data_IF_957031700681
#
_entry.id   IF_957031700681
#
_cell.length_a   1.000
_cell.length_b   1.000
_cell.length_c   1.000
_cell.angle_alpha   90.00
_cell.angle_beta   90.00
_cell.angle_gamma   90.00
#
_symmetry.space_group_name_H-M   'P 1'
#
loop_
_entity.id
_entity.type
_entity.pdbx_description
1 polymer ?
#
# COMPACT_ATOMS: atom_id res chain seq x y z
N UNK A 1 15.34 -4.58 -6.70
CA UNK A 1 14.57 -3.49 -6.35
C UNK A 1 15.10 -2.87 -7.80
N UNK A 2 14.00 -2.54 -8.67
CA UNK A 2 14.11 -1.79 -9.84
C UNK A 2 14.39 -0.12 -9.84
N UNK A 3 14.45 0.14 -10.89
CA UNK A 3 14.86 1.65 -11.48
C UNK A 3 13.51 2.43 -10.60
N UNK A 4 13.79 3.91 -10.29
CA UNK A 4 13.04 4.68 -10.60
C UNK A 4 11.90 4.41 -8.87
N UNK A 5 11.95 3.85 -7.87
CA UNK A 5 11.25 3.37 -7.24
C UNK A 5 11.72 4.54 -6.27
N UNK A 6 10.64 5.48 -5.53
CA UNK A 6 10.56 6.42 -4.39
C UNK A 6 10.35 5.68 -3.26
N UNK A 7 11.16 5.97 -2.02
CA UNK A 7 11.38 5.40 -0.70
C UNK A 7 11.06 6.71 0.27
N UNK A 8 9.94 6.71 0.70
CA UNK A 8 9.94 7.73 2.10
C UNK A 8 9.30 7.66 2.87
N UNK A 9 10.44 7.54 4.05
CA UNK A 9 10.39 7.27 5.24
C UNK A 9 10.32 8.55 6.41
N UNK A 10 10.47 9.58 5.81
CA UNK A 10 10.03 10.93 6.84
C UNK A 10 9.15 11.14 7.96
N UNK A 11 8.13 10.46 7.57
CA UNK A 11 7.08 10.05 8.33
C UNK A 11 6.50 8.64 8.83
N UNK A 12 7.05 8.19 8.45
CA UNK A 12 7.16 6.44 9.14
C UNK A 12 8.21 5.91 8.40
N UNK A 13 8.32 4.66 9.41
CA UNK A 13 9.19 3.44 8.73
C UNK A 13 8.95 2.68 7.46
N UNK A 14 9.90 2.39 6.51
CA UNK A 14 9.47 1.47 5.52
C UNK A 14 10.08 0.34 5.73
N UNK A 15 9.55 -0.48 6.04
CA UNK A 15 10.42 -1.85 6.03
C UNK A 15 10.33 -2.98 4.85
N UNK A 16 10.86 -3.12 4.09
CA UNK A 16 10.92 -4.21 3.28
C UNK A 16 11.78 -5.50 3.59
N UNK A 17 10.56 -6.92 3.19
CA UNK A 17 11.99 -8.23 3.66
C UNK A 17 12.36 -8.76 2.89
N UNK A 18 12.88 -9.87 3.02
CA UNK A 18 13.83 -10.72 2.15
C UNK A 18 12.92 -11.48 1.41
N UNK A 19 13.48 -11.22 -0.10
CA UNK A 19 13.74 -11.83 -1.04
C UNK A 19 12.10 -11.15 -1.97
N UNK A 20 11.83 -10.12 -1.51
CA UNK A 20 10.68 -9.10 -2.06
C UNK A 20 11.38 -8.66 -3.39
N UNK A 21 10.23 -8.22 -4.15
CA UNK A 21 10.35 -7.60 -5.42
C UNK A 21 9.74 -6.67 -5.88
N UNK A 22 10.04 -5.47 -6.10
CA UNK A 22 9.94 -4.04 -5.86
C UNK A 22 10.24 -3.73 -7.44
N UNK A 23 8.69 -3.98 -8.05
CA UNK A 23 9.04 -2.96 -9.59
C UNK A 23 9.02 -1.22 -9.76
N UNK A 24 9.53 -1.30 -11.13
CA UNK A 24 9.43 -0.44 -11.48
C UNK A 24 8.59 0.94 -11.48
N UNK A 25 9.13 2.51 -11.38
CA UNK A 25 8.35 3.39 -10.62
C UNK A 25 7.30 2.94 -9.15
N UNK A 26 7.44 2.29 -8.56
CA UNK A 26 6.72 2.55 -7.21
C UNK A 26 6.85 3.06 -6.51
N UNK A 27 5.77 4.01 -5.57
CA UNK A 27 6.33 4.88 -4.80
C UNK A 27 5.48 4.31 -3.35
N UNK A 28 6.83 4.26 -2.49
CA UNK A 28 6.26 3.84 -0.92
C UNK A 28 6.35 4.82 -0.27
N UNK A 29 5.24 5.46 0.50
CA UNK A 29 5.25 6.38 1.41
C UNK A 29 5.15 5.82 2.76
N UNK A 30 5.91 6.01 4.19
CA UNK A 30 5.54 5.55 5.84
C UNK A 30 5.02 5.93 6.26
N UNK A 31 3.95 5.27 7.21
CA UNK A 31 4.71 4.05 7.81
C UNK A 31 4.00 2.61 7.01
N UNK A 32 4.75 1.98 6.40
CA UNK A 32 4.40 0.76 5.71
C UNK A 32 5.43 -1.14 6.34
N UNK A 33 5.05 -1.94 6.12
CA UNK A 33 5.41 -3.02 6.10
C UNK A 33 5.08 -4.19 5.32
N UNK A 34 6.31 -4.50 4.64
CA UNK A 34 6.39 -5.21 3.82
C UNK A 34 7.10 -6.74 4.21
N UNK A 35 6.44 -7.63 4.22
CA UNK A 35 6.84 -9.07 4.43
C UNK A 35 7.81 -9.39 3.64
N UNK A 36 8.11 -10.63 3.32
CA UNK A 36 9.12 -11.65 3.02
C UNK A 36 8.37 -12.53 1.22
N UNK A 37 8.98 -12.50 0.30
CA UNK A 37 8.50 -13.11 -1.26
C UNK A 37 7.62 -12.51 -1.27
N UNK A 38 7.44 -11.18 -1.19
CA UNK A 38 5.89 -10.02 -1.79
C UNK A 38 6.86 -9.43 -3.11
N UNK A 39 5.64 -9.61 -3.77
CA UNK A 39 5.94 -9.24 -5.23
C UNK A 39 5.08 -7.76 -6.10
N UNK A 40 5.24 -6.81 -5.52
CA UNK A 40 5.49 -5.44 -6.32
C UNK A 40 5.02 -5.32 -7.86
N UNK A 41 4.30 -4.95 -8.39
CA UNK A 41 4.71 -4.98 -9.69
C UNK A 41 4.91 -3.21 -10.00
N UNK A 42 4.60 -2.58 -11.21
CA UNK A 42 5.03 -1.62 -11.32
C UNK A 42 4.24 -0.55 -11.27
N UNK A 43 4.58 0.69 -10.51
CA UNK A 43 3.57 1.74 -10.55
C UNK A 43 2.69 2.17 -9.63
N UNK A 44 2.66 1.01 -8.54
CA UNK A 44 2.07 0.74 -7.13
C UNK A 44 2.31 2.10 -6.46
N UNK A 45 1.43 2.66 -5.83
CA UNK A 45 1.31 4.21 -4.91
C UNK A 45 1.08 2.66 -3.69
N UNK A 46 1.84 3.28 -2.36
CA UNK A 46 1.23 2.57 -1.18
C UNK A 46 1.48 4.22 0.25
N UNK A 47 0.80 4.06 0.88
CA UNK A 47 1.11 5.46 1.68
C UNK A 47 0.48 4.79 3.21
N UNK A 48 1.04 5.31 4.23
CA UNK A 48 0.30 5.43 5.30
C UNK A 48 0.04 6.65 5.52
N UNK A 49 0.36 7.69 5.05
CA UNK A 49 0.03 8.98 5.36
C UNK A 49 -1.06 9.56 4.79
N UNK A 50 -1.73 10.10 5.62
CA UNK A 50 -3.32 10.79 5.47
C UNK A 50 -3.17 12.32 5.53
N UNK A 51 -3.99 13.18 5.67
CA UNK A 51 -4.05 14.84 5.51
C UNK A 51 -5.26 14.39 6.46
N UNK A 52 -5.28 15.64 7.85
CA UNK A 52 -6.38 16.02 8.43
C UNK A 52 -6.98 16.74 7.59
N UNK A 53 -8.74 16.80 7.50
CA UNK A 53 -9.42 17.70 6.74
C UNK A 53 -11.00 17.82 7.21
N UNK A 54 -11.02 17.59 8.36
CA UNK A 54 -12.41 17.35 8.77
C UNK A 54 -13.03 18.97 9.54
N UNK A 55 -12.04 19.83 9.69
CA UNK A 55 -12.74 21.44 9.80
C UNK A 55 -12.61 22.17 8.48
N UNK A 56 -13.86 22.39 7.88
CA UNK A 56 -13.82 23.03 6.76
C UNK A 56 -13.68 24.45 6.93
N UNK A 57 -13.50 24.83 7.96
CA UNK A 57 -12.73 26.58 8.35
C UNK A 57 -11.41 26.69 8.26
N UNK A 58 -10.82 25.62 7.79
CA UNK A 58 -8.97 25.83 7.62
C UNK A 58 -8.90 24.72 5.95
N UNK A 59 -7.52 25.60 5.63
CA UNK A 59 -7.54 24.80 4.57
C UNK A 59 -6.40 23.45 4.97
N UNK A 60 -6.77 22.36 4.11
CA UNK A 60 -6.37 21.16 4.52
C UNK A 60 -4.85 20.87 4.99
N UNK A 61 -4.04 22.08 4.24
CA UNK A 61 -2.82 21.80 4.34
C UNK A 61 -2.43 22.63 5.63
N UNK A 62 -2.91 22.88 6.49
CA UNK A 62 -2.73 23.76 7.65
C UNK A 62 -3.38 22.83 8.94
N UNK A 63 -4.00 21.54 8.50
CA UNK A 63 -4.41 20.77 9.46
C UNK A 63 -3.66 20.08 9.93
N UNK A 64 -2.97 19.33 9.40
CA UNK A 64 -1.46 18.29 9.74
C UNK A 64 -2.05 17.15 9.14
N UNK A 65 -1.55 16.24 9.05
CA UNK A 65 -1.37 15.17 8.96
C UNK A 65 -1.60 13.82 10.00
N UNK A 66 -1.89 12.97 9.56
CA UNK A 66 -1.86 11.45 10.57
C UNK A 66 -1.30 10.41 9.73
N UNK A 67 -0.93 9.15 10.68
CA UNK A 67 -0.08 8.31 9.82
C UNK A 67 -0.87 6.78 10.78
N UNK A 68 -0.92 5.77 9.50
CA UNK A 68 -1.50 4.11 9.87
C UNK A 68 -1.18 3.69 9.01
N UNK A 69 0.09 2.33 9.59
CA UNK A 69 0.67 1.52 8.77
C UNK A 69 -0.01 0.85 7.78
N UNK A 70 0.37 0.89 6.77
CA UNK A 70 -0.32 -0.30 5.52
C UNK A 70 0.72 -1.56 6.08
N UNK A 71 0.24 -2.75 5.89
CA UNK A 71 0.93 -3.65 6.10
C UNK A 71 0.65 -4.49 4.90
N UNK A 72 1.89 -5.20 4.19
CA UNK A 72 1.56 -6.65 3.18
C UNK A 72 2.26 -7.38 3.90
N UNK A 73 1.40 -8.58 3.96
CA UNK A 73 2.36 -9.94 4.35
C UNK A 73 2.63 -10.27 3.44
N UNK A 74 3.33 -11.79 4.02
CA UNK A 74 4.09 -12.26 3.53
C UNK A 74 3.63 -13.28 1.63
N UNK A 75 4.32 -13.36 0.74
CA UNK A 75 3.89 -13.94 -0.24
C UNK A 75 2.98 -12.94 -0.89
N UNK A 76 2.16 -11.97 -0.71
CA UNK A 76 1.32 -11.45 -1.78
C UNK A 76 2.05 -11.23 -2.92
N UNK A 77 1.17 -10.53 -4.07
CA UNK A 77 0.89 -9.91 -4.90
C UNK A 77 0.37 -8.99 -5.17
N UNK A 78 1.05 -7.68 -5.36
CA UNK A 78 0.21 -6.80 -5.64
C UNK A 78 0.45 -6.23 -7.28
N UNK A 79 -0.59 -6.50 -8.41
CA UNK A 79 -0.82 -5.68 -9.21
C UNK A 79 -0.79 -4.57 -9.59
N UNK A 80 -0.36 -4.29 -11.30
CA UNK A 80 0.19 -2.70 -11.41
C UNK A 80 -0.67 -2.05 -11.37
N UNK A 81 -0.26 -0.40 -11.11
CA UNK A 81 -1.47 0.44 -11.15
C UNK A 81 -2.10 0.58 -10.10
N UNK A 82 -1.71 -0.07 -8.26
CA UNK A 82 -2.68 -0.10 -7.72
C UNK A 82 -2.16 0.57 -6.58
N UNK A 83 -3.20 1.61 -5.90
CA UNK A 83 -3.07 2.34 -5.02
C UNK A 83 -3.79 1.40 -3.22
N UNK A 84 -2.76 1.43 -2.48
CA UNK A 84 -3.14 0.91 -1.22
C UNK A 84 -3.35 2.14 -0.27
N UNK A 85 -4.06 2.41 0.61
CA UNK A 85 -4.44 3.57 1.09
C UNK A 85 -4.26 3.29 2.62
N UNK A 86 -4.02 4.11 3.92
CA UNK A 86 -3.35 4.34 4.71
C UNK A 86 -4.55 3.32 5.84
N UNK A 87 -3.54 2.48 6.55
CA UNK A 87 -4.56 1.62 7.53
C UNK A 87 -4.44 0.09 6.97
N UNK A 88 -4.67 0.30 5.92
CA UNK A 88 -4.61 -1.22 4.89
C UNK A 88 -3.70 -2.42 5.64
N UNK A 89 -4.15 -3.85 5.70
CA UNK A 89 -3.86 -4.69 5.80
C UNK A 89 -4.24 -5.82 5.14
N UNK A 90 -3.31 -6.14 4.46
CA UNK A 90 -3.43 -7.43 3.15
C UNK A 90 -2.83 -8.83 3.91
N UNK A 91 -3.53 -9.60 3.84
CA UNK A 91 -2.61 -10.35 4.52
C UNK A 91 -2.13 -11.58 3.68
N UNK A 92 -1.69 -12.75 4.26
CA UNK A 92 -0.51 -13.21 3.09
C UNK A 92 -1.04 -14.73 2.11
N UNK A 93 -0.52 -14.56 0.92
CA UNK A 93 -0.82 -15.13 -0.19
C UNK A 93 -1.72 -14.70 -0.66
N UNK A 94 -2.23 -12.95 -0.50
CA UNK A 94 -3.02 -12.40 -1.44
C UNK A 94 -2.60 -12.26 -2.99
N UNK A 95 -3.59 -11.81 -3.53
CA UNK A 95 -3.31 -11.57 -5.14
C UNK A 95 -4.39 -10.21 -5.13
N UNK A 96 -3.84 -8.96 -5.54
CA UNK A 96 -4.46 -7.83 -5.83
C UNK A 96 -4.25 -7.41 -7.44
N UNK A 97 -5.42 -7.59 -8.07
CA UNK A 97 -5.37 -7.64 -9.62
C UNK A 97 -4.96 -6.08 -9.91
N UNK A 98 -4.49 -5.84 -11.12
CA UNK A 98 -3.83 -4.60 -11.68
C UNK A 98 -5.09 -3.67 -11.76
N UNK A 99 -4.64 -2.15 -11.19
CA UNK A 99 -5.48 -0.87 -11.77
C UNK A 99 -6.40 -0.94 -10.02
N UNK A 100 -6.20 -2.10 -9.32
CA UNK A 100 -7.09 -1.62 -8.06
C UNK A 100 -6.96 -0.07 -7.02
N UNK A 101 -7.50 -0.38 -6.35
CA UNK A 101 -7.63 1.16 -5.36
C UNK A 101 -8.30 0.21 -3.87
N UNK A 102 -7.02 -0.65 -3.18
CA UNK A 102 -7.47 -1.01 -1.63
C UNK A 102 -7.80 -0.32 -0.72
N UNK A 103 -8.75 -0.32 -0.02
CA UNK A 103 -8.93 0.63 1.02
C UNK A 103 -9.68 0.45 2.06
N UNK A 104 -9.70 -1.23 2.16
CA UNK A 104 -10.01 -1.96 3.29
C UNK A 104 -9.21 -3.09 3.04
N UNK A 105 -9.07 -3.68 4.50
CA UNK A 105 -8.11 -4.78 4.89
C UNK A 105 -8.70 -6.20 4.10
N UNK A 106 -7.81 -7.12 3.47
CA UNK A 106 -7.81 -8.45 2.68
C UNK A 106 -7.50 -9.21 3.44
N UNK A 107 -8.57 -10.63 3.52
CA UNK A 107 -7.92 -11.37 4.33
C UNK A 107 -7.16 -12.02 3.74
N UNK A 108 -6.52 -13.31 4.32
CA UNK A 108 -5.62 -14.34 4.03
C UNK A 108 -5.83 -14.61 3.00
N UNK A 109 -5.01 -15.35 1.65
CA UNK A 109 -5.15 -16.26 0.83
C UNK A 109 -6.35 -15.70 -0.24
N UNK A 110 -6.58 -13.95 -0.20
CA UNK A 110 -7.64 -13.97 -0.97
C UNK A 110 -7.43 -12.92 -2.57
N UNK A 111 -7.84 -13.25 -3.22
CA UNK A 111 -7.68 -12.34 -4.78
C UNK A 111 -8.88 -11.60 -4.45
N UNK A 112 -8.53 -10.09 -4.43
CA UNK A 112 -8.99 -8.99 -4.28
C UNK A 112 -8.49 -7.91 -6.25
N UNK A 113 -9.99 -7.29 -6.20
CA UNK A 113 -9.76 -6.19 -8.09
C UNK A 113 -11.27 -5.03 -7.51
N UNK A 114 -10.79 -4.57 -8.26
CA UNK A 114 -11.65 -3.14 -8.54
C UNK A 114 -11.34 -1.97 -7.70
N UNK A 115 -12.00 -1.05 -7.93
CA UNK A 115 -12.18 0.34 -7.33
C UNK A 115 -13.82 0.50 -6.50
N UNK A 116 -13.69 0.31 -5.21
CA UNK A 116 -12.57 -0.17 -4.56
C UNK A 116 -12.61 -1.58 -4.84
N UNK A 117 -11.64 -2.09 -3.94
CA UNK A 117 -11.06 -3.04 -4.53
C UNK A 117 -11.87 -4.53 -3.43
N UNK A 118 -12.42 -5.76 -3.70
CA UNK A 118 -13.57 -6.66 -3.44
C UNK A 118 -12.57 -7.58 -3.46
N UNK A 119 -12.80 -8.65 -2.48
CA UNK A 119 -12.70 -10.21 -2.44
C UNK A 119 -13.32 -10.72 -3.53
N UNK A 120 -12.73 -11.44 -4.77
CA UNK A 120 -13.48 -12.20 -5.74
C UNK A 120 -13.51 -13.13 -5.63
N UNK A 121 -12.30 -14.02 -4.69
CA UNK A 121 -12.02 -15.33 -4.63
C UNK A 121 -11.17 -15.58 -3.27
N UNK A 122 -11.24 -16.80 -2.70
CA UNK A 122 -10.29 -17.20 -1.65
C UNK A 122 -9.44 -18.35 -1.77
#
# INVERSE_FOLDING_TARGET
>A
MEHYVTIDNGVGHVHIGDHSRIGIHNTIIGPVFIGNQVILAQNITISGLNHTYHDISKPIVKQGITTSPVIIEDESWIGANTVITSGVHIGKHCVIGAGSVVTKDIPDYSVAVGNPAKVVKH
#
